data_IF_036391881455
#
_entry.id   IF_036391881455
#
_cell.length_a   1.000
_cell.length_b   1.000
_cell.length_c   1.000
_cell.angle_alpha   90.00
_cell.angle_beta   90.00
_cell.angle_gamma   90.00
#
_symmetry.space_group_name_H-M   'P 1'
#
loop_
_entity.id
_entity.type
_entity.pdbx_description
1 polymer ?
#
# COMPACT_ATOMS: atom_id res chain seq x y z
N UNK A 1 34.26 32.70 -41.41
CA UNK A 1 33.40 31.39 -41.18
C UNK A 1 33.27 30.62 -39.75
N UNK A 2 32.46 31.22 -38.83
CA UNK A 2 32.65 30.75 -37.48
C UNK A 2 31.06 30.73 -36.77
N UNK A 3 31.33 29.09 -37.19
CA UNK A 3 29.58 28.52 -36.83
C UNK A 3 29.64 27.01 -36.21
N UNK A 4 30.64 26.24 -36.36
CA UNK A 4 30.35 24.83 -36.48
C UNK A 4 31.10 24.57 -34.55
N UNK A 5 31.54 24.46 -33.87
CA UNK A 5 31.77 24.62 -33.26
C UNK A 5 30.58 24.52 -31.38
N UNK A 6 29.83 25.05 -32.01
CA UNK A 6 28.74 25.09 -30.95
C UNK A 6 27.78 24.13 -30.71
N UNK A 7 27.40 22.88 -32.00
CA UNK A 7 26.23 22.49 -31.31
C UNK A 7 26.90 20.74 -31.28
N UNK A 8 28.03 20.66 -31.35
CA UNK A 8 28.89 19.83 -31.26
C UNK A 8 28.72 18.82 -29.86
N UNK A 9 28.98 20.41 -28.67
CA UNK A 9 29.02 20.09 -27.46
C UNK A 9 27.79 19.85 -26.87
N UNK A 10 26.94 20.52 -26.80
CA UNK A 10 25.67 20.19 -26.81
C UNK A 10 24.73 18.62 -26.57
N UNK A 11 25.24 18.00 -27.31
CA UNK A 11 24.30 16.69 -27.97
C UNK A 11 25.47 15.77 -26.43
N UNK A 12 26.68 15.83 -26.37
CA UNK A 12 27.41 14.94 -25.73
C UNK A 12 27.16 14.74 -24.20
N UNK A 13 26.77 16.19 -23.64
CA UNK A 13 26.44 16.65 -22.38
C UNK A 13 25.04 16.02 -21.82
N UNK A 14 23.87 15.89 -22.78
CA UNK A 14 22.99 14.95 -23.15
C UNK A 14 22.97 13.63 -22.84
N UNK A 15 24.14 13.26 -23.48
CA UNK A 15 24.24 11.75 -23.68
C UNK A 15 24.99 11.16 -22.05
N UNK A 16 25.64 11.83 -21.46
CA UNK A 16 26.34 11.79 -20.00
C UNK A 16 25.46 11.45 -18.89
N UNK A 17 23.94 12.59 -19.13
CA UNK A 17 23.24 12.38 -18.04
C UNK A 17 22.49 11.85 -17.72
N UNK A 18 22.29 10.34 -19.14
CA UNK A 18 21.37 9.71 -19.13
C UNK A 18 21.84 8.24 -19.14
N UNK A 19 23.72 8.28 -18.50
CA UNK A 19 24.44 6.88 -18.30
C UNK A 19 24.16 7.54 -16.88
N UNK A 20 23.84 8.25 -16.11
CA UNK A 20 24.17 8.26 -14.52
C UNK A 20 23.19 7.83 -13.37
N UNK A 21 21.68 7.48 -14.52
CA UNK A 21 20.77 7.17 -13.51
C UNK A 21 20.74 5.52 -13.52
N UNK A 22 21.56 4.79 -13.84
CA UNK A 22 21.56 3.16 -13.36
C UNK A 22 21.83 2.77 -12.17
N UNK A 23 22.78 3.82 -11.66
CA UNK A 23 23.44 3.42 -10.61
C UNK A 23 21.69 3.91 -9.21
N UNK A 24 21.19 3.47 -9.11
CA UNK A 24 20.25 3.69 -7.80
C UNK A 24 19.82 1.89 -7.50
N UNK A 25 20.87 1.26 -6.94
CA UNK A 25 19.91 -0.33 -6.33
C UNK A 25 21.20 -0.42 -4.68
N UNK A 26 22.23 0.65 -4.54
CA UNK A 26 23.06 -0.01 -3.17
C UNK A 26 22.27 1.18 -2.42
N UNK A 27 21.32 1.54 -1.93
CA UNK A 27 21.11 2.08 -0.05
C UNK A 27 19.96 1.91 0.16
N UNK A 28 19.58 0.01 0.54
CA UNK A 28 18.81 -0.28 1.35
C UNK A 28 19.33 -1.15 2.53
N UNK A 29 20.43 -0.71 3.22
CA UNK A 29 21.02 -1.95 4.23
C UNK A 29 21.16 -0.92 5.02
N UNK A 30 20.43 -0.16 6.27
CA UNK A 30 20.77 0.24 7.26
C UNK A 30 19.70 0.59 8.13
N UNK A 31 18.22 -0.36 7.82
CA UNK A 31 16.95 -0.59 9.02
C UNK A 31 16.76 -1.29 9.67
N UNK A 32 16.82 -2.69 9.23
CA UNK A 32 16.21 -3.35 10.10
C UNK A 32 17.58 -4.74 10.74
N UNK A 33 18.01 -3.81 11.75
CA UNK A 33 18.46 -4.35 12.92
C UNK A 33 17.53 -5.11 14.26
N UNK A 34 16.71 -5.99 14.21
CA UNK A 34 16.04 -6.41 14.98
C UNK A 34 15.85 -7.89 14.54
N UNK A 35 15.81 -8.70 15.31
CA UNK A 35 15.93 -9.95 15.46
C UNK A 35 14.27 -10.04 15.10
N UNK A 36 14.62 -10.95 13.63
CA UNK A 36 13.00 -11.30 13.31
C UNK A 36 13.17 -12.66 12.46
N UNK A 37 12.72 -13.35 13.29
CA UNK A 37 12.53 -15.11 13.12
C UNK A 37 11.26 -14.73 12.61
N UNK A 38 11.50 -15.30 11.07
CA UNK A 38 10.00 -15.04 10.22
C UNK A 38 9.10 -15.77 10.82
N UNK A 39 8.10 -15.21 10.59
CA UNK A 39 6.69 -15.78 11.44
C UNK A 39 6.32 -17.22 10.52
N UNK A 40 6.54 -18.16 11.50
CA UNK A 40 6.47 -20.16 10.52
C UNK A 40 4.72 -19.98 10.76
N UNK A 41 4.28 -19.78 11.23
CA UNK A 41 2.74 -20.06 11.16
C UNK A 41 1.80 -18.80 11.04
N UNK A 42 0.71 -19.51 10.45
CA UNK A 42 -0.37 -18.72 9.74
C UNK A 42 -0.82 -17.39 9.93
N UNK A 43 -1.12 -18.17 12.02
CA UNK A 43 -1.84 -16.80 12.83
C UNK A 43 -0.43 -15.80 13.14
N UNK A 44 0.60 -16.13 12.95
CA UNK A 44 1.70 -15.33 13.95
C UNK A 44 1.89 -14.50 12.27
N UNK A 45 1.99 -14.52 11.24
CA UNK A 45 1.79 -13.79 10.31
C UNK A 45 0.42 -12.88 10.03
N UNK A 46 -0.83 -13.57 10.67
CA UNK A 46 -1.85 -12.25 10.61
C UNK A 46 -2.00 -11.53 11.62
N UNK A 47 -1.51 -11.94 12.77
CA UNK A 47 -0.83 -11.02 13.86
C UNK A 47 0.27 -9.90 13.65
N UNK A 48 1.43 -10.24 13.16
CA UNK A 48 1.97 -9.65 13.10
C UNK A 48 1.86 -8.24 11.51
N UNK A 49 0.82 -8.56 10.68
CA UNK A 49 -0.03 -7.51 10.17
C UNK A 49 -1.08 -6.47 10.74
N UNK A 50 -1.89 -7.06 11.36
CA UNK A 50 -2.86 -6.68 12.24
C UNK A 50 -2.11 -5.47 13.69
N UNK A 51 -0.43 -5.96 13.62
CA UNK A 51 -0.35 -5.05 14.46
C UNK A 51 0.44 -4.09 14.03
N UNK A 52 0.87 -4.16 12.53
CA UNK A 52 0.98 -3.13 11.50
C UNK A 52 0.31 -2.20 11.20
N UNK A 53 -1.49 -2.19 11.14
CA UNK A 53 -2.32 -1.35 10.84
C UNK A 53 -2.53 -0.56 12.14
N UNK A 54 -2.78 0.64 11.26
CA UNK A 54 -3.26 1.88 12.25
C UNK A 54 -4.18 1.63 13.04
N UNK A 55 -5.33 1.06 12.40
CA UNK A 55 -6.58 0.75 12.89
C UNK A 55 -7.39 -0.27 12.46
N UNK A 56 -6.55 -1.69 13.38
CA UNK A 56 -6.67 -2.97 12.65
C UNK A 56 -7.70 -3.65 12.93
N UNK A 57 -8.88 -2.86 14.06
CA UNK A 57 -10.67 -3.47 14.20
C UNK A 57 -11.36 -2.60 13.10
N UNK A 58 -10.58 -1.26 12.62
CA UNK A 58 -11.72 -0.55 11.28
C UNK A 58 -11.32 -1.87 9.78
N UNK A 59 -10.36 -2.18 9.76
CA UNK A 59 -10.34 -2.97 8.19
C UNK A 59 -11.49 -3.09 7.48
N UNK A 60 -12.10 -4.13 8.03
CA UNK A 60 -13.37 -4.73 7.10
C UNK A 60 -14.52 -3.74 7.29
N UNK A 61 -14.81 -2.90 7.90
CA UNK A 61 -15.67 -1.37 8.09
C UNK A 61 -15.09 -0.81 6.74
N UNK A 62 -13.73 -0.58 6.58
CA UNK A 62 -13.04 0.46 5.24
C UNK A 62 -13.46 -0.21 3.93
N UNK A 63 -12.93 -1.69 4.09
CA UNK A 63 -13.26 -2.47 3.19
C UNK A 63 -14.26 -2.59 2.83
N UNK A 64 -15.68 -3.05 3.15
CA UNK A 64 -16.86 -2.71 2.88
C UNK A 64 -17.48 -1.21 2.41
N UNK A 65 -17.09 -0.23 2.84
CA UNK A 65 -16.95 0.85 2.44
C UNK A 65 -16.34 1.25 0.78
N UNK A 66 -15.10 0.89 0.90
CA UNK A 66 -14.20 0.64 -0.41
C UNK A 66 -15.45 -0.14 -1.34
N UNK A 67 -15.62 -1.47 -1.58
CA UNK A 67 -16.86 -2.11 -2.17
C UNK A 67 -18.13 -1.60 -2.10
N UNK A 68 -18.75 -1.18 -1.72
CA UNK A 68 -20.15 0.20 -1.60
C UNK A 68 -19.89 0.97 -2.32
N UNK A 69 -18.74 1.63 -2.60
CA UNK A 69 -18.23 3.04 -3.40
C UNK A 69 -17.90 2.18 -4.99
N UNK A 70 -17.88 0.87 -5.33
CA UNK A 70 -17.23 0.15 -6.30
C UNK A 70 -18.53 -0.46 -6.86
N UNK A 71 -19.73 -0.26 -6.09
CA UNK A 71 -20.59 -0.88 -6.92
C UNK A 71 -20.92 -2.36 -6.10
N UNK A 72 -19.68 -3.25 -5.50
CA UNK A 72 -20.33 -4.20 -5.04
C UNK A 72 -20.51 -4.09 -3.85
N UNK A 73 -22.00 -4.59 -4.40
CA UNK A 73 -22.99 -4.29 -2.42
C UNK A 73 -22.59 -5.89 -1.97
N UNK A 74 -22.53 -7.18 -2.92
CA UNK A 74 -22.80 -8.47 -1.70
C UNK A 74 -21.44 -8.07 -1.15
N UNK A 75 -20.15 -7.86 -1.86
CA UNK A 75 -19.38 -7.89 -1.16
C UNK A 75 -19.03 -7.18 0.36
N UNK A 76 -19.81 -5.83 -0.49
CA UNK A 76 -20.05 -5.06 1.17
C UNK A 76 -20.65 -5.09 2.17
N UNK A 77 -21.23 -6.16 1.80
CA UNK A 77 -22.21 -6.73 2.81
C UNK A 77 -21.32 -7.66 3.79
N UNK A 78 -20.55 -8.92 2.63
CA UNK A 78 -19.90 -9.66 3.51
C UNK A 78 -18.48 -8.76 4.41
N UNK A 79 -18.67 -7.96 3.46
CA UNK A 79 -17.10 -6.98 4.95
C UNK A 79 -17.66 -6.40 6.00
N UNK A 80 -19.08 -5.87 5.61
CA UNK A 80 -19.63 -5.31 7.08
C UNK A 80 -20.14 -6.20 8.21
N UNK A 81 -20.28 -7.10 7.79
CA UNK A 81 -20.83 -8.72 8.43
C UNK A 81 -19.60 -8.86 8.97
N UNK A 82 -18.35 -9.82 8.51
CA UNK A 82 -17.71 -9.64 9.33
C UNK A 82 -17.03 -8.43 10.44
N UNK A 83 -16.80 -7.36 10.07
CA UNK A 83 -16.33 -6.23 11.25
C UNK A 83 -17.40 -6.34 12.11
N UNK A 84 -18.66 -6.69 12.49
CA UNK A 84 -19.34 -7.35 12.90
C UNK A 84 -18.94 -8.56 14.09
N UNK A 85 -18.51 -9.30 13.11
CA UNK A 85 -18.05 -10.61 14.13
C UNK A 85 -17.10 -10.30 14.67
N UNK A 86 -15.62 -9.24 14.56
CA UNK A 86 -14.69 -8.62 14.87
C UNK A 86 -14.97 -7.92 16.46
N UNK A 87 -16.31 -7.16 15.70
CA UNK A 87 -16.28 -5.85 16.86
C UNK A 87 -18.11 -5.65 16.77
N UNK A 88 -18.65 -6.75 17.90
CA UNK A 88 -20.07 -6.62 17.82
C UNK A 88 -20.52 -4.96 17.79
N UNK A 89 -19.81 -4.11 18.42
CA UNK A 89 -20.17 -2.89 18.41
C UNK A 89 -19.88 -1.60 17.53
N UNK A 90 -19.44 -1.90 16.60
CA UNK A 90 -19.16 -0.84 15.48
C UNK A 90 -20.46 -0.64 15.13
N UNK A 91 -20.27 0.63 15.53
CA UNK A 91 -21.36 2.00 14.76
C UNK A 91 -21.63 1.69 13.20
N UNK A 92 -20.18 2.14 12.38
CA UNK A 92 -19.92 2.28 11.43
C UNK A 92 -20.67 1.19 10.19
N UNK A 93 -20.18 -0.54 10.86
CA UNK A 93 -20.66 -1.31 10.11
C UNK A 93 -22.29 -1.72 10.71
N UNK A 94 -22.69 -1.43 10.92
CA UNK A 94 -24.78 -1.53 11.34
C UNK A 94 -24.80 -0.43 9.75
N UNK A 95 -24.79 1.07 10.71
CA UNK A 95 -24.72 1.96 9.33
C UNK A 95 -24.27 1.53 7.62
N UNK A 96 -23.11 0.52 7.55
CA UNK A 96 -22.56 0.10 6.53
C UNK A 96 -24.19 -0.50 6.02
N UNK A 97 -24.58 -1.49 6.38
CA UNK A 97 -25.64 -2.85 6.18
C UNK A 97 -26.99 -2.06 5.97
N UNK A 98 -27.05 -0.85 7.11
CA UNK A 98 -28.23 -0.20 6.43
C UNK A 98 -28.24 0.89 5.51
N UNK A 99 -27.61 0.63 4.98
CA UNK A 99 -27.10 1.47 3.35
C UNK A 99 -27.34 0.49 2.33
N UNK A 100 -27.57 -0.67 2.63
CA UNK A 100 -27.00 -1.98 1.50
C UNK A 100 -28.89 -2.45 1.28
N UNK A 101 -29.50 -2.00 2.32
CA UNK A 101 -31.02 -2.64 2.51
C UNK A 101 -32.01 -1.49 1.80
#
# INVERSE_FOLDING_TARGET
MSGLLTKQTWMTVITCALLLCNGCSSMRDKFVAKSDEAPTTLKDKISVAKNKLKDPDKFYVTHGQLQEKMGDMDSARNSYEVALGENPKSVEAVLGLARLD
#
